data_IF_432857078105
#
_entry.id   IF_432857078105
#
_cell.length_a   1.000
_cell.length_b   1.000
_cell.length_c   1.000
_cell.angle_alpha   90.00
_cell.angle_beta   90.00
_cell.angle_gamma   90.00
#
_symmetry.space_group_name_H-M   'P 1'
#
loop_
_entity.id
_entity.type
_entity.pdbx_description
1 polymer ?
#
# COMPACT_ATOMS: atom_id res chain seq x y z
N UNK A 1 -8.39 -4.72 -3.96
CA UNK A 1 -9.44 -3.67 -4.49
C UNK A 1 -10.15 -3.39 -5.38
N UNK A 2 -11.38 -3.31 -5.37
CA UNK A 2 -12.00 -3.44 -6.76
C UNK A 2 -12.44 -2.18 -6.81
N UNK A 3 -12.63 -0.94 -6.79
CA UNK A 3 -12.93 0.13 -6.62
C UNK A 3 -12.97 0.45 -8.01
N UNK A 4 -14.31 1.10 -8.71
CA UNK A 4 -14.58 1.34 -10.28
C UNK A 4 -13.71 3.16 -10.25
N UNK A 5 -14.04 4.09 -11.07
CA UNK A 5 -13.53 5.12 -10.79
C UNK A 5 -14.39 6.42 -10.29
N UNK A 6 -15.44 6.10 -10.44
CA UNK A 6 -16.16 6.56 -9.70
C UNK A 6 -16.15 6.71 -8.61
N UNK A 7 -16.06 5.36 -7.80
CA UNK A 7 -16.50 5.25 -6.43
C UNK A 7 -14.91 5.57 -5.83
N UNK A 8 -13.80 5.56 -6.65
CA UNK A 8 -12.85 5.93 -6.58
C UNK A 8 -12.15 7.62 -6.09
N UNK A 9 -12.94 8.63 -7.63
CA UNK A 9 -13.19 9.72 -7.36
C UNK A 9 -13.79 10.45 -5.95
N UNK A 10 -14.90 9.73 -5.81
CA UNK A 10 -15.93 9.49 -4.43
C UNK A 10 -15.19 9.69 -3.24
N UNK A 11 -14.41 8.42 -2.94
CA UNK A 11 -13.67 8.40 -2.08
C UNK A 11 -12.70 9.58 -1.77
N UNK A 12 -11.58 10.14 -2.86
CA UNK A 12 -11.11 10.45 -2.68
C UNK A 12 -11.48 11.63 -2.55
N UNK A 13 -12.56 12.48 -3.05
CA UNK A 13 -12.88 13.55 -2.77
C UNK A 13 -13.12 13.97 -1.16
N UNK A 14 -14.08 12.78 -0.26
CA UNK A 14 -13.97 12.74 0.87
C UNK A 14 -12.80 12.72 1.93
N UNK A 15 -11.96 12.36 1.05
CA UNK A 15 -10.67 11.57 2.04
C UNK A 15 -10.38 13.31 1.98
N UNK A 16 -10.17 14.28 0.64
CA UNK A 16 -9.51 15.70 0.82
C UNK A 16 -10.62 16.52 1.66
N UNK A 17 -11.88 16.31 2.05
CA UNK A 17 -12.58 17.09 2.85
C UNK A 17 -12.16 16.59 4.12
N UNK A 18 -11.75 15.67 4.57
CA UNK A 18 -11.97 15.35 5.94
C UNK A 18 -10.15 14.69 6.09
N UNK A 19 -9.55 14.95 5.30
CA UNK A 19 -8.28 14.76 5.43
C UNK A 19 -7.87 13.30 6.31
N UNK A 20 -8.76 12.44 6.10
CA UNK A 20 -8.85 10.86 6.45
C UNK A 20 -8.11 10.54 5.60
N UNK A 21 -7.19 9.24 6.00
CA UNK A 21 -6.22 8.35 4.83
C UNK A 21 -7.66 7.30 3.91
N UNK A 22 -7.16 7.29 3.00
CA UNK A 22 -7.49 6.52 2.33
C UNK A 22 -7.89 5.16 2.34
N UNK A 23 -9.08 4.43 2.60
CA UNK A 23 -9.10 3.22 2.84
C UNK A 23 -10.37 2.77 2.17
N UNK A 24 -10.32 1.87 1.61
CA UNK A 24 -11.22 1.14 0.29
C UNK A 24 -11.92 0.38 1.15
N UNK A 25 -13.15 0.52 0.90
CA UNK A 25 -14.10 -0.57 1.77
C UNK A 25 -14.47 -2.16 1.30
N UNK A 26 -13.16 -2.50 0.31
CA UNK A 26 -12.56 -3.78 -0.09
C UNK A 26 -11.87 -4.11 0.68
N UNK A 27 -11.30 -3.61 2.32
CA UNK A 27 -10.00 -3.64 2.55
C UNK A 27 -10.17 -4.78 3.83
N UNK A 28 -11.49 -4.95 4.33
CA UNK A 28 -11.76 -5.95 5.57
C UNK A 28 -12.99 -6.94 4.90
N UNK A 29 -12.82 -7.15 3.59
CA UNK A 29 -14.27 -8.45 3.27
C UNK A 29 -13.64 -9.70 3.04
N UNK A 30 -13.91 -10.42 3.19
CA UNK A 30 -14.08 -11.79 2.99
C UNK A 30 -13.01 -12.03 1.50
N UNK A 31 -12.29 -12.35 1.46
CA UNK A 31 -11.56 -12.84 -0.37
C UNK A 31 -12.68 -13.59 -1.41
N UNK A 32 -13.39 -14.20 -0.53
CA UNK A 32 -14.65 -15.17 -1.34
C UNK A 32 -15.60 -14.22 -2.27
N UNK A 33 -15.83 -13.19 -1.36
CA UNK A 33 -17.00 -12.13 -1.73
C UNK A 33 -16.24 -11.33 -2.70
N UNK A 34 -15.13 -11.09 -3.61
CA UNK A 34 -14.77 -10.73 -4.48
C UNK A 34 -15.18 -10.91 -5.77
N UNK A 35 -15.50 -9.92 -6.50
CA UNK A 35 -16.00 -9.82 -7.62
C UNK A 35 -14.76 -9.72 -9.16
N UNK A 36 -15.91 -10.50 -9.78
CA UNK A 36 -14.80 -10.93 -11.14
C UNK A 36 -14.42 -9.64 -11.95
N UNK A 37 -14.11 -8.36 -11.45
CA UNK A 37 -13.59 -6.73 -11.94
C UNK A 37 -12.33 -6.60 -11.77
N UNK A 38 -11.58 -5.83 -12.46
CA UNK A 38 -10.40 -5.50 -12.50
C UNK A 38 -10.25 -4.66 -11.12
N UNK A 39 -8.96 -4.64 -10.48
CA UNK A 39 -8.49 -4.66 -9.15
C UNK A 39 -7.33 -4.07 -9.05
N UNK A 40 -7.03 -3.25 -8.41
CA UNK A 40 -5.50 -2.84 -8.06
C UNK A 40 -4.95 -3.36 -6.34
N UNK A 41 -3.88 -4.06 -6.11
CA UNK A 41 -3.41 -4.35 -5.14
C UNK A 41 -2.67 -3.31 -4.16
N UNK A 42 -3.02 -3.41 -2.66
CA UNK A 42 -2.43 -1.99 -2.24
C UNK A 42 -2.24 -2.81 -1.00
N UNK A 43 -1.11 -2.47 -0.48
CA UNK A 43 -0.75 -2.75 0.79
C UNK A 43 -1.62 -2.34 2.57
N UNK A 44 -2.46 -3.10 3.57
CA UNK A 44 -2.98 -3.10 4.18
C UNK A 44 -2.07 -2.29 5.28
N UNK A 45 -2.08 -1.26 5.40
CA UNK A 45 -1.80 -0.20 6.65
C UNK A 45 -2.34 -0.43 8.16
N UNK A 46 -1.59 -1.15 9.00
CA UNK A 46 -2.43 -0.57 10.59
C UNK A 46 -3.39 0.20 10.40
N UNK A 47 -4.31 0.55 11.21
CA UNK A 47 -5.17 1.64 11.35
C UNK A 47 -5.15 1.97 12.92
N UNK A 48 -4.37 1.30 13.80
CA UNK A 48 -4.27 2.05 15.02
C UNK A 48 -2.65 1.93 15.38
N UNK A 49 -2.20 2.61 16.48
CA UNK A 49 -0.80 2.36 16.55
C UNK A 49 0.59 3.21 15.93
N UNK A 50 1.08 2.67 15.90
CA UNK A 50 2.41 3.74 15.54
C UNK A 50 3.34 2.91 14.77
N UNK A 51 4.31 3.45 13.76
CA UNK A 51 5.33 2.63 12.65
C UNK A 51 6.39 3.61 13.38
N UNK A 52 7.45 2.77 14.07
CA UNK A 52 8.84 3.83 14.22
C UNK A 52 9.99 3.03 13.30
N UNK A 53 10.82 4.07 12.68
CA UNK A 53 11.97 4.25 11.76
C UNK A 53 12.58 4.76 12.39
N UNK A 54 13.86 3.94 12.23
CA UNK A 54 15.33 4.31 12.69
C UNK A 54 16.28 4.65 11.66
N UNK A 55 16.05 5.77 11.06
CA UNK A 55 16.76 6.80 10.34
C UNK A 55 18.14 7.29 10.60
N UNK A 56 19.12 6.81 10.05
CA UNK A 56 20.26 7.42 10.19
C UNK A 56 21.03 8.43 10.03
N UNK A 57 19.70 9.83 9.16
CA UNK A 57 20.12 11.05 9.31
C UNK A 57 19.80 11.94 10.05
N UNK A 58 18.20 11.42 9.99
CA UNK A 58 16.83 12.16 10.76
C UNK A 58 16.71 11.24 12.40
N UNK A 59 17.85 10.61 12.31
CA UNK A 59 17.05 9.92 13.80
C UNK A 59 15.36 9.01 14.29
N UNK A 60 15.49 8.32 15.09
CA UNK A 60 14.15 8.36 14.97
C UNK A 60 12.87 8.86 14.72
N UNK A 61 11.80 8.32 13.51
CA UNK A 61 11.13 8.87 13.12
C UNK A 61 9.71 7.67 13.79
N UNK A 62 8.63 8.85 14.04
CA UNK A 62 7.82 7.94 14.93
C UNK A 62 6.31 8.18 14.08
N UNK A 63 5.53 7.80 13.34
CA UNK A 63 4.62 7.92 12.50
C UNK A 63 3.34 7.04 13.15
N UNK A 64 2.64 8.05 13.25
CA UNK A 64 1.00 7.65 13.95
C UNK A 64 0.14 6.62 12.68
N UNK A 65 0.01 5.33 12.83
CA UNK A 65 -0.56 4.30 11.90
C UNK A 65 -2.08 5.20 10.75
N UNK A 66 -2.83 5.87 11.82
CA UNK A 66 -3.87 6.51 11.15
C UNK A 66 -3.77 7.78 10.04
N UNK A 67 -2.52 8.33 9.72
CA UNK A 67 -2.31 9.06 8.96
C UNK A 67 -1.76 8.51 7.41
N UNK A 68 -1.28 6.81 7.75
CA UNK A 68 -0.62 6.11 6.63
C UNK A 68 -1.66 5.82 5.83
N UNK A 69 -1.34 6.11 4.49
CA UNK A 69 -2.12 5.26 3.62
C UNK A 69 -2.20 4.17 3.37
N UNK A 70 -3.48 3.13 2.44
CA UNK A 70 -3.18 1.64 1.91
C UNK A 70 -2.82 2.32 0.38
N UNK A 71 -1.55 2.24 0.02
CA UNK A 71 -0.71 2.46 -1.02
C UNK A 71 -0.35 1.54 -2.03
N UNK A 72 -0.66 1.79 -3.13
CA UNK A 72 -0.48 0.78 -4.43
C UNK A 72 0.32 0.30 -4.55
N UNK A 73 0.60 -1.33 -4.67
CA UNK A 73 1.84 -2.02 -5.01
C UNK A 73 1.52 -2.29 -6.28
N UNK A 74 0.31 -2.68 -6.89
CA UNK A 74 -0.11 -3.56 -7.95
C UNK A 74 -1.04 -2.50 -8.56
N UNK A 75 -0.96 -2.45 -10.08
CA UNK A 75 -2.27 -1.46 -10.87
C UNK A 75 -2.77 -2.66 -11.47
N UNK A 76 -4.12 -2.03 -11.79
CA UNK A 76 -5.39 -3.14 -12.44
C UNK A 76 -4.29 -3.73 -14.11
N UNK A 77 -3.41 -3.62 -14.41
CA UNK A 77 -2.52 -4.39 -15.44
C UNK A 77 -1.57 -5.43 -14.51
N UNK A 78 -1.55 -5.82 -13.52
CA UNK A 78 -0.71 -6.10 -12.83
C UNK A 78 0.77 -5.97 -12.70
N UNK A 79 0.92 -4.49 -13.05
CA UNK A 79 2.69 -4.29 -13.34
C UNK A 79 2.79 -3.31 -11.45
N UNK A 80 3.49 -3.36 -11.44
CA UNK A 80 4.50 -2.97 -9.75
C UNK A 80 4.39 -1.64 -10.08
N UNK A 81 3.91 -1.07 -9.10
CA UNK A 81 4.33 0.53 -8.19
C UNK A 81 6.16 0.80 -8.88
N UNK A 82 6.49 2.12 -8.62
CA UNK A 82 8.28 2.45 -8.63
C UNK A 82 8.60 1.99 -7.16
N UNK A 83 7.72 2.50 -6.61
CA UNK A 83 8.14 2.25 -4.99
C UNK A 83 8.20 0.45 -4.86
N UNK A 84 7.18 -0.02 -5.13
CA UNK A 84 7.41 -1.53 -5.00
C UNK A 84 8.23 -2.61 -5.56
N UNK A 85 8.54 -1.84 -7.18
CA UNK A 85 9.40 -2.28 -8.03
C UNK A 85 11.25 -2.36 -7.62
N UNK A 86 11.49 -1.00 -6.89
CA UNK A 86 12.52 -0.65 -6.02
C UNK A 86 12.60 -1.33 -4.65
N UNK A 87 11.48 -1.84 -4.07
CA UNK A 87 11.78 -2.26 -2.93
C UNK A 87 12.08 -3.73 -3.38
N UNK A 88 11.26 -4.93 -4.39
CA UNK A 88 11.68 -6.18 -4.47
C UNK A 88 12.93 -6.07 -5.42
N UNK A 89 13.28 -5.30 -5.99
CA UNK A 89 15.08 -5.30 -6.73
C UNK A 89 15.88 -5.13 -5.63
N UNK A 90 15.32 -4.16 -5.07
CA UNK A 90 16.63 -4.14 -3.65
C UNK A 90 17.07 -5.07 -3.02
N UNK A 91 15.65 -5.74 -2.58
CA UNK A 91 15.44 -7.09 -1.75
C UNK A 91 16.56 -8.51 -2.70
N UNK A 92 16.44 -8.69 -4.15
CA UNK A 92 16.62 -9.46 -4.77
C UNK A 92 18.47 -9.37 -4.73
N UNK A 93 18.96 -8.09 -4.96
CA UNK A 93 19.74 -7.59 -5.19
C UNK A 93 20.67 -7.96 -3.49
N UNK A 94 20.15 -7.54 -2.63
CA UNK A 94 20.33 -7.83 -1.28
C UNK A 94 20.32 -9.18 -0.63
N UNK A 95 19.88 -10.36 -1.35
CA UNK A 95 20.47 -11.58 -1.49
C UNK A 95 21.84 -11.64 -1.39
N UNK A 96 22.61 -12.59 -0.32
CA UNK A 96 24.30 -12.73 -0.51
C UNK A 96 23.88 -13.65 -1.74
N UNK A 97 24.46 -13.70 -2.74
CA UNK A 97 24.55 -15.10 -4.37
C UNK A 97 25.39 -15.60 -3.60
N UNK A 98 24.55 -16.37 -2.90
CA UNK A 98 24.88 -17.86 -1.99
C UNK A 98 25.68 -18.56 -3.49
N UNK A 99 26.77 -18.85 -4.02
CA UNK A 99 27.67 -19.22 -4.63
C UNK A 99 26.83 -20.57 -5.11
N UNK A 100 25.97 -20.57 -6.27
CA UNK A 100 25.69 -21.76 -6.77
C UNK A 100 27.31 -22.33 -7.22
N UNK A 101 27.63 -23.22 -6.52
CA UNK A 101 28.67 -24.71 -7.34
C UNK A 101 28.00 -25.12 -8.41
#
# INVERSE_FOLDING_TARGET
MFLDDAELQALRAECQSTGAPLRSPWRDLDPTDAPNRPFTVRMKMPSDGSTTIEDAVQGTVTIRNKVLDDMVILRGDGSPTYSWRLLLTTMIWALPMSSRR
#
